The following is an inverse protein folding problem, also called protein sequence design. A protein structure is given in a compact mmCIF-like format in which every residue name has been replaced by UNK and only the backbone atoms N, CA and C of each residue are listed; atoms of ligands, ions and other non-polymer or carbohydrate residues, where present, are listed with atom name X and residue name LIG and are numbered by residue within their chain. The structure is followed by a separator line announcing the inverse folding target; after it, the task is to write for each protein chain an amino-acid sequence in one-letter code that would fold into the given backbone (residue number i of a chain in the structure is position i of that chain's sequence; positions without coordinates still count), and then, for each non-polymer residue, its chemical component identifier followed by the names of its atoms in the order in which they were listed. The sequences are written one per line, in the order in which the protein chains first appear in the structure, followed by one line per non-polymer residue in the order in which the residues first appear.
data_IF_829358691220
#
_entry.id   IF_829358691220
#
_cell.length_a   1.000
_cell.length_b   1.000
_cell.length_c   1.000
_cell.angle_alpha   90.00
_cell.angle_beta   90.00
_cell.angle_gamma   90.00
#
_symmetry.space_group_name_H-M   'P 1'
#
loop_
_entity.id
_entity.type
_entity.pdbx_description
1 polymer ?
#
# COMPACT_ATOMS: atom_id res chain seq x y z
N UNK A 1 -12.74 11.80 -1.45
CA UNK A 1 -13.36 10.90 -1.15
C UNK A 1 -12.45 10.00 0.49
N UNK A 2 -13.33 8.70 0.86
CA UNK A 2 -12.65 7.96 1.77
C UNK A 2 -13.38 6.91 1.95
N UNK A 3 -12.66 6.08 3.17
CA UNK A 3 -13.75 4.47 3.26
C UNK A 3 -12.75 4.49 4.36
N UNK A 4 -13.65 2.95 4.95
CA UNK A 4 -12.70 2.07 5.95
C UNK A 4 -11.84 1.13 5.97
N UNK A 5 -12.36 0.51 4.12
CA UNK A 5 -11.35 -0.59 3.76
C UNK A 5 -10.08 -0.45 4.38
N UNK A 6 -9.17 0.52 4.69
CA UNK A 6 -7.89 0.44 5.37
C UNK A 6 -7.68 0.29 6.98
N UNK A 7 -8.50 1.22 7.53
CA UNK A 7 -8.65 1.81 9.07
C UNK A 7 -9.40 0.98 9.57
N UNK A 8 -10.39 0.12 8.72
CA UNK A 8 -10.81 -0.56 10.09
C UNK A 8 -10.61 -1.86 9.15
N UNK A 9 -9.78 -2.65 8.34
CA UNK A 9 -9.51 -3.70 7.75
C UNK A 9 -10.61 -4.32 7.24
N UNK A 10 -11.68 -3.61 6.55
CA UNK A 10 -12.77 -4.30 5.52
C UNK A 10 -12.82 -4.07 4.11
N UNK A 11 -11.44 -4.08 3.62
CA UNK A 11 -12.13 -3.95 2.22
C UNK A 11 -12.92 -4.57 0.88
N UNK A 12 -13.46 -5.86 1.62
CA UNK A 12 -14.22 -6.70 1.18
C UNK A 12 -15.50 -6.38 1.10
N UNK A 13 -15.81 -5.50 2.11
CA UNK A 13 -17.25 -5.08 2.73
C UNK A 13 -18.09 -4.01 1.67
N UNK A 14 -16.95 -3.10 0.76
CA UNK A 14 -17.36 -2.10 -0.34
C UNK A 14 -18.09 -1.12 -0.14
N UNK A 15 -17.69 -0.49 1.09
CA UNK A 15 -18.12 1.02 1.45
C UNK A 15 -16.87 1.88 1.02
N UNK A 16 -17.77 3.29 1.01
CA UNK A 16 -16.78 4.09 0.79
C UNK A 16 -17.66 5.07 0.78
N UNK A 17 -17.45 6.42 0.25
CA UNK A 17 -18.08 7.87 0.10
C UNK A 17 -17.15 9.07 -0.38
N UNK A 18 -17.48 10.05 -0.86
CA UNK A 18 -17.49 11.17 -1.02
C UNK A 18 -18.38 12.10 -0.43
N UNK A 19 -17.27 13.43 -0.09
CA UNK A 19 -17.85 14.30 0.54
C UNK A 19 -17.47 15.65 -0.43
N UNK A 20 -18.08 16.43 -1.06
CA UNK A 20 -18.13 17.51 -1.48
C UNK A 20 -17.64 18.76 -0.47
N UNK A 21 -16.84 19.73 -0.76
CA UNK A 21 -16.39 20.88 -0.07
C UNK A 21 -16.51 22.13 -0.95
N UNK A 22 -17.99 22.30 -0.86
CA UNK A 22 -18.54 23.49 -2.05
C UNK A 22 -18.44 24.91 -1.27
N UNK A 23 -17.78 25.43 -1.05
CA UNK A 23 -18.46 26.88 -0.37
C UNK A 23 -18.81 28.08 -1.05
N UNK A 24 -18.72 28.31 -2.53
CA UNK A 24 -18.93 28.99 -3.37
C UNK A 24 -20.22 28.89 -4.22
N UNK A 25 -20.61 27.71 -3.99
CA UNK A 25 -21.55 26.79 -4.32
C UNK A 25 -21.53 26.66 -6.18
N UNK A 26 -20.08 26.70 -6.60
CA UNK A 26 -19.97 26.49 -7.78
C UNK A 26 -19.43 24.98 -8.65
N UNK A 27 -20.03 23.85 -7.57
CA UNK A 27 -19.50 22.75 -8.07
C UNK A 27 -21.13 21.88 -8.35
N UNK A 28 -22.66 23.08 -7.86
CA UNK A 28 -24.05 22.02 -7.82
C UNK A 28 -24.16 21.53 -8.81
N UNK A 29 -23.15 21.67 -9.89
CA UNK A 29 -24.06 20.58 -11.37
C UNK A 29 -22.94 19.44 -11.59
N UNK A 30 -21.91 19.76 -10.93
CA UNK A 30 -20.76 18.16 -10.54
C UNK A 30 -21.63 17.34 -9.51
N UNK A 31 -22.11 17.90 -8.39
CA UNK A 31 -22.84 17.11 -7.41
C UNK A 31 -24.58 16.15 -7.90
N UNK A 32 -25.28 16.75 -8.64
CA UNK A 32 -26.02 16.40 -9.28
C UNK A 32 -26.07 15.18 -10.54
N UNK A 33 -24.70 15.24 -11.04
CA UNK A 33 -24.81 14.51 -12.06
C UNK A 33 -23.79 13.08 -11.13
N UNK A 34 -23.10 13.52 -10.59
CA UNK A 34 -22.64 11.89 -9.37
C UNK A 34 -23.82 11.59 -8.98
N UNK A 35 -24.71 12.31 -8.04
CA UNK A 35 -25.89 11.15 -7.95
C UNK A 35 -26.35 10.82 -8.93
N UNK A 36 -27.29 11.14 -10.05
CA UNK A 36 -27.21 10.92 -11.52
C UNK A 36 -26.70 9.44 -12.25
N UNK A 37 -25.43 9.33 -11.82
CA UNK A 37 -24.81 8.01 -11.93
C UNK A 37 -24.81 7.13 -10.86
N UNK A 38 -24.79 7.53 -9.45
CA UNK A 38 -24.91 6.27 -8.59
C UNK A 38 -26.11 5.83 -9.28
N UNK A 39 -27.38 5.72 -8.89
CA UNK A 39 -28.25 5.36 -9.49
C UNK A 39 -28.20 4.06 -10.04
N UNK A 40 -26.84 3.92 -10.90
CA UNK A 40 -26.82 3.02 -12.22
C UNK A 40 -26.35 1.91 -11.63
N UNK A 41 -25.78 1.89 -10.58
CA UNK A 41 -25.29 0.81 -9.43
C UNK A 41 -26.39 0.20 -8.22
N UNK A 42 -27.53 0.72 -7.62
CA UNK A 42 -27.82 0.55 -6.43
C UNK A 42 -27.63 0.94 -5.51
N UNK A 43 -26.24 1.63 -5.49
CA UNK A 43 -25.80 1.99 -3.98
C UNK A 43 -24.84 1.19 -3.36
N UNK A 44 -24.54 1.35 -1.91
CA UNK A 44 -23.79 0.22 -1.58
C UNK A 44 -24.39 -0.83 -0.56
N UNK A 45 -24.00 -1.83 -0.26
CA UNK A 45 -24.87 -2.93 0.78
C UNK A 45 -25.28 -2.01 1.99
N UNK A 46 -26.82 -2.56 2.47
CA UNK A 46 -27.68 -2.26 3.17
C UNK A 46 -27.42 -2.17 4.77
N UNK A 47 -27.29 -3.69 4.69
CA UNK A 47 -26.44 -4.19 5.82
C UNK A 47 -25.25 -3.48 6.21
N UNK A 48 -23.96 -3.78 5.52
CA UNK A 48 -22.71 -2.57 5.12
C UNK A 48 -23.19 -1.19 6.36
N UNK A 49 -23.77 -0.94 5.24
CA UNK A 49 -24.05 0.92 5.96
C UNK A 49 -24.58 1.27 6.92
N UNK A 50 -25.42 -0.06 7.54
CA UNK A 50 -25.77 0.37 8.85
C UNK A 50 -24.62 0.10 9.63
N UNK A 51 -23.91 -1.30 9.69
CA UNK A 51 -22.96 -1.40 10.51
C UNK A 51 -22.18 -0.36 10.54
N UNK A 52 -21.23 0.00 9.99
CA UNK A 52 -20.43 1.04 9.07
C UNK A 52 -20.52 2.43 10.09
N UNK A 53 -21.86 2.37 10.29
CA UNK A 53 -22.38 3.67 11.85
C UNK A 53 -21.56 3.53 12.86
N UNK A 54 -21.58 2.14 13.48
CA UNK A 54 -20.93 2.03 14.25
C UNK A 54 -19.38 1.93 14.99
N UNK A 55 -19.17 1.48 13.23
CA UNK A 55 -17.95 1.65 13.22
C UNK A 55 -17.18 3.04 12.88
N UNK A 56 -18.07 4.11 12.47
CA UNK A 56 -17.51 5.59 12.13
C UNK A 56 -17.47 5.94 13.67
N UNK A 57 -18.05 5.64 14.52
CA UNK A 57 -18.89 6.74 15.92
C UNK A 57 -18.09 5.68 17.08
N UNK A 58 -18.01 5.12 16.65
CA UNK A 58 -17.42 4.22 18.09
C UNK A 58 -16.32 2.95 18.44
N UNK A 59 -15.54 3.30 16.68
CA UNK A 59 -14.05 2.47 17.15
C UNK A 59 -13.18 2.91 18.11
N UNK A 60 -12.83 2.81 19.23
CA UNK A 60 -11.44 3.71 20.10
C UNK A 60 -10.20 3.94 19.31
N UNK A 61 -10.35 5.13 19.60
CA UNK A 61 -8.53 5.49 19.45
C UNK A 61 -7.55 4.58 19.71
N UNK A 62 -7.52 4.00 20.34
CA UNK A 62 -6.42 3.13 20.65
C UNK A 62 -6.12 1.61 19.70
N UNK A 63 -7.45 1.49 19.09
CA UNK A 63 -7.61 0.36 17.97
C UNK A 63 -6.40 0.67 16.99
N UNK A 64 -7.24 2.26 16.21
CA UNK A 64 -5.81 2.96 15.77
C UNK A 64 -4.56 2.96 15.82
N UNK A 65 -4.46 3.23 17.25
CA UNK A 65 -3.33 3.37 17.68
C UNK A 65 -2.13 2.25 17.25
N UNK A 66 -2.40 1.20 17.98
CA UNK A 66 -2.27 -0.12 17.75
C UNK A 66 -1.60 -0.40 15.95
N UNK A 67 -2.96 -0.46 15.54
CA UNK A 67 -2.58 -0.49 14.21
C UNK A 67 -1.33 0.76 13.24
N UNK A 68 -1.53 1.52 13.44
CA UNK A 68 -0.02 2.39 13.29
C UNK A 68 1.02 1.84 13.91
N UNK A 69 1.36 1.83 14.86
CA UNK A 69 1.89 1.08 15.71
C UNK A 69 2.85 0.00 15.05
N UNK A 70 1.64 -0.87 14.81
CA UNK A 70 2.08 -2.28 13.43
C UNK A 70 2.98 -1.86 12.75
N UNK A 71 2.10 -1.07 11.67
CA UNK A 71 2.41 -0.26 10.67
C UNK A 71 4.21 0.39 10.14
N UNK A 72 4.36 1.34 11.60
CA UNK A 72 5.79 1.94 12.10
C UNK A 72 6.77 0.52 11.84
N UNK A 73 6.48 -0.41 12.76
CA UNK A 73 7.40 -1.29 13.28
C UNK A 73 7.53 -1.97 11.94
N UNK A 74 6.50 -2.66 11.15
CA UNK A 74 6.49 -3.56 9.45
C UNK A 74 7.55 -2.42 8.56
N UNK A 75 7.47 -1.04 9.17
CA UNK A 75 8.02 0.07 8.08
C UNK A 75 9.61 -0.47 8.38
N UNK A 76 9.52 -0.32 9.44
CA UNK A 76 11.14 0.05 9.80
C UNK A 76 11.99 -1.24 9.69
N UNK A 77 11.22 -2.84 10.00
CA UNK A 77 11.76 -3.58 9.53
C UNK A 77 12.88 -3.64 8.31
N UNK A 78 11.91 -2.95 7.09
CA UNK A 78 13.02 -2.95 5.99
C UNK A 78 14.23 -2.49 5.44
N UNK A 79 14.70 -1.79 6.94
CA UNK A 79 15.60 -1.16 7.05
C UNK A 79 16.94 -1.43 6.47
N UNK A 80 17.48 -2.96 7.09
CA UNK A 80 18.00 -3.59 6.84
C UNK A 80 19.06 -3.86 4.80
N UNK A 81 17.72 -3.27 4.47
CA UNK A 81 18.01 -3.60 3.01
C UNK A 81 18.67 -2.56 2.49
N UNK A 82 18.98 -1.27 3.14
CA UNK A 82 19.77 -0.48 2.80
C UNK A 82 21.54 -1.00 2.99
N UNK A 83 22.11 -1.62 3.45
CA UNK A 83 23.11 -2.16 4.08
C UNK A 83 23.30 -2.58 2.56
N UNK A 84 22.52 -3.66 1.47
CA UNK A 84 22.47 -4.33 0.15
C UNK A 84 22.43 -2.92 -0.76
N UNK A 85 22.34 -1.72 -0.67
CA UNK A 85 22.11 -0.89 -1.75
C UNK A 85 21.09 -0.28 -2.14
N UNK A 86 19.92 -0.74 -1.42
CA UNK A 86 18.55 -0.25 -2.17
C UNK A 86 18.61 0.89 -1.25
N UNK A 87 17.47 1.82 -1.18
CA UNK A 87 17.34 3.52 -0.82
C UNK A 87 16.15 3.27 -0.78
N UNK A 88 15.47 3.87 0.45
CA UNK A 88 13.67 4.27 0.42
C UNK A 88 13.65 5.12 1.73
N UNK A 89 12.94 6.15 2.32
CA UNK A 89 12.18 7.10 2.92
C UNK A 89 11.35 6.22 3.81
N UNK A 90 11.49 6.24 5.21
CA UNK A 90 10.37 5.74 5.97
C UNK A 90 9.26 6.41 5.73
N UNK A 91 7.96 5.66 5.85
CA UNK A 91 6.68 5.96 4.73
C UNK A 91 5.92 6.94 6.45
N UNK A 92 5.45 8.01 6.32
CA UNK A 92 4.98 8.80 7.45
C UNK A 92 3.43 8.09 7.50
N UNK A 93 2.93 7.50 6.61
CA UNK A 93 1.35 7.33 5.89
C UNK A 93 1.15 6.09 5.10
N UNK A 94 -0.25 5.26 5.21
CA UNK A 94 -0.05 4.52 4.37
C UNK A 94 0.17 3.16 4.62
N UNK A 95 -0.02 2.02 3.71
CA UNK A 95 0.82 0.92 4.39
C UNK A 95 1.81 -0.09 3.31
N UNK A 96 2.53 0.98 2.51
CA UNK A 96 3.33 0.55 1.50
C UNK A 96 4.56 1.10 1.92
N UNK A 97 6.03 1.08 1.14
CA UNK A 97 7.19 1.28 1.34
C UNK A 97 7.52 0.79 -0.18
N UNK A 98 8.18 2.10 -0.87
CA UNK A 98 8.63 2.46 -1.95
C UNK A 98 10.24 2.38 -1.91
N UNK A 99 10.89 1.57 -2.42
CA UNK A 99 12.43 1.08 -2.36
C UNK A 99 12.80 1.40 -3.87
N UNK A 100 13.82 2.43 -3.67
CA UNK A 100 14.39 2.81 -4.94
C UNK A 100 15.45 1.23 -5.33
N UNK A 101 16.11 1.11 -6.58
CA UNK A 101 16.83 0.44 -6.68
C UNK A 101 17.96 1.12 -7.65
N UNK A 102 18.94 0.80 -7.57
CA UNK A 102 20.19 1.05 -8.32
C UNK A 102 20.58 -0.01 -9.36
N UNK A 103 19.82 -0.07 -10.72
CA UNK A 103 20.03 -1.14 -11.80
C UNK A 103 21.59 -1.28 -12.11
N UNK A 104 22.17 -0.36 -11.82
CA UNK A 104 24.08 -0.27 -12.40
C UNK A 104 24.73 -0.93 -11.57
N UNK A 105 24.02 -1.31 -10.20
CA UNK A 105 24.92 -2.48 -8.83
C UNK A 105 24.37 -3.77 -9.20
N UNK A 106 23.34 -3.87 -10.70
CA UNK A 106 23.59 -5.70 -10.56
C UNK A 106 24.24 -6.11 -11.60
N UNK A 107 24.96 -7.36 -11.81
CA UNK A 107 25.19 -7.60 -13.18
C UNK A 107 24.78 -7.97 -14.11
N UNK A 108 23.17 -8.88 -13.96
CA UNK A 108 22.12 -9.13 -14.79
C UNK A 108 20.93 -9.11 -14.69
N UNK A 109 20.69 -7.95 -13.93
CA UNK A 109 19.17 -7.22 -13.75
C UNK A 109 19.50 -5.37 -14.40
N UNK A 110 18.45 -5.36 -15.65
CA UNK A 110 18.31 -4.39 -15.99
C UNK A 110 17.24 -3.28 -15.72
N UNK A 111 16.23 -3.87 -15.30
CA UNK A 111 15.14 -2.90 -14.81
C UNK A 111 14.30 -3.41 -13.58
N UNK A 112 13.41 -2.97 -13.63
CA UNK A 112 12.82 -3.33 -11.82
C UNK A 112 11.85 -4.77 -12.43
N UNK A 113 11.57 -4.79 -13.32
CA UNK A 113 10.35 -5.80 -14.03
C UNK A 113 11.30 -7.13 -13.84
N UNK A 114 12.60 -7.16 -14.45
CA UNK A 114 13.24 -7.83 -14.30
C UNK A 114 13.89 -8.35 -13.22
N UNK A 115 14.22 -7.50 -12.14
CA UNK A 115 13.98 -7.63 -10.64
C UNK A 115 12.86 -8.21 -10.29
N UNK A 116 11.63 -8.08 -10.27
CA UNK A 116 10.98 -8.58 -9.78
C UNK A 116 10.16 -10.14 -10.25
N UNK A 117 10.63 -9.93 -11.81
CA UNK A 117 10.26 -11.83 -12.38
C UNK A 117 11.44 -12.63 -11.60
N UNK A 118 13.39 -12.15 -11.59
CA UNK A 118 14.00 -13.15 -10.99
C UNK A 118 14.02 -13.36 -9.15
N UNK A 119 13.46 -12.18 -8.43
CA UNK A 119 13.15 -12.28 -7.46
C UNK A 119 12.03 -13.04 -6.59
N UNK A 120 10.91 -13.58 -7.73
CA UNK A 120 9.47 -13.99 -7.46
C UNK A 120 10.41 -15.29 -7.90
N UNK A 121 11.22 -15.74 -8.64
CA UNK A 121 11.62 -16.95 -9.32
C UNK A 121 12.65 -17.80 -8.32
N UNK A 122 13.45 -17.28 -7.45
CA UNK A 122 14.88 -17.40 -7.11
C UNK A 122 14.41 -17.72 -5.43
N UNK A 123 13.78 -17.00 -5.20
CA UNK A 123 13.56 -16.56 -3.64
C UNK A 123 11.78 -16.86 -3.62
N UNK A 124 10.71 -16.62 -4.20
CA UNK A 124 9.77 -17.01 -4.34
C UNK A 124 9.46 -15.88 -3.27
N UNK A 125 9.83 -14.76 -3.48
CA UNK A 125 9.38 -13.42 -2.63
C UNK A 125 8.60 -12.52 -3.61
N UNK A 126 7.77 -12.61 -3.83
CA UNK A 126 6.76 -11.32 -4.92
C UNK A 126 6.81 -9.80 -3.92
N UNK A 127 7.40 -9.14 -4.94
CA UNK A 127 7.06 -7.63 -4.85
C UNK A 127 6.39 -7.15 -5.75
N UNK A 128 6.00 -5.55 -5.72
CA UNK A 128 5.69 -5.05 -6.68
C UNK A 128 6.84 -4.12 -7.68
N UNK A 129 6.78 -4.35 -8.23
CA UNK A 129 7.85 -3.19 -9.69
C UNK A 129 7.16 -1.87 -9.66
N UNK A 130 7.31 -0.79 -9.86
CA UNK A 130 7.57 0.61 -9.96
C UNK A 130 7.14 1.03 -11.13
N UNK A 131 7.77 0.39 -12.11
CA UNK A 131 7.20 0.32 -13.37
C UNK A 131 5.17 0.29 -13.73
N UNK A 132 4.79 -0.71 -13.19
CA UNK A 132 3.07 -0.87 -12.46
C UNK A 132 2.49 0.70 -12.17
N UNK A 133 3.32 1.32 -11.81
CA UNK A 133 3.24 2.96 -11.02
C UNK A 133 3.37 3.90 -11.98
N UNK A 134 4.08 3.49 -13.00
CA UNK A 134 4.89 4.76 -13.46
C UNK A 134 6.00 5.16 -12.93
N UNK A 135 6.99 4.88 -12.35
CA UNK A 135 8.05 4.89 -11.23
C UNK A 135 8.81 3.94 -11.69
N UNK A 136 9.62 3.77 -12.89
CA UNK A 136 10.79 2.83 -12.91
C UNK A 136 12.03 2.65 -12.05
N UNK A 137 12.03 1.66 -11.68
CA UNK A 137 13.70 1.47 -11.06
C UNK A 137 13.33 1.84 -9.69
N UNK A 138 11.89 1.35 -9.31
CA UNK A 138 11.43 1.14 -7.59
C UNK A 138 10.57 -0.11 -7.78
N UNK A 139 10.27 -0.63 -6.21
CA UNK A 139 9.68 -1.66 -6.17
C UNK A 139 8.95 -1.14 -4.78
N UNK A 140 7.64 -2.25 -4.70
CA UNK A 140 6.28 -1.73 -3.68
C UNK A 140 6.71 -2.72 -3.00
N UNK A 141 6.84 -2.80 -1.64
CA UNK A 141 6.65 -3.87 -0.25
C UNK A 141 5.21 -3.25 0.25
N UNK A 142 4.82 -3.97 1.06
CA UNK A 142 3.79 -3.79 1.87
C UNK A 142 4.14 -3.91 3.40
N UNK A 143 3.84 -2.84 4.25
CA UNK A 143 4.13 -3.24 5.60
C UNK A 143 3.11 -4.29 6.84
N UNK A 144 1.67 -4.40 6.26
CA UNK A 144 1.06 -4.76 7.07
C UNK A 144 0.64 -6.49 7.19
N UNK A 145 1.96 -6.83 6.84
CA UNK A 145 2.34 -8.65 7.00
C UNK A 145 2.72 -8.22 8.23
N UNK A 146 2.76 -10.37 8.74
CA UNK A 146 3.31 -10.52 10.29
C UNK A 146 4.72 -9.96 10.24
N UNK A 147 5.08 -9.58 11.25
CA UNK A 147 6.72 -9.65 11.50
C UNK A 147 7.81 -10.60 11.12
N UNK A 148 7.25 -11.61 11.01
CA UNK A 148 8.18 -12.48 10.52
C UNK A 148 8.51 -12.66 9.42
N UNK A 149 7.41 -12.82 8.57
CA UNK A 149 7.20 -12.90 7.35
C UNK A 149 7.80 -11.77 6.48
N UNK A 150 7.90 -10.46 7.35
CA UNK A 150 8.73 -9.48 6.80
C UNK A 150 10.29 -9.69 6.86
N UNK A 151 10.84 -10.21 7.90
CA UNK A 151 11.68 -10.37 8.25
C UNK A 151 12.60 -11.52 7.13
N UNK A 152 11.66 -12.39 7.36
CA UNK A 152 12.59 -13.57 6.35
C UNK A 152 12.33 -13.26 5.37
N UNK A 153 11.38 -12.22 4.33
CA UNK A 153 11.01 -11.39 2.57
C UNK A 153 12.75 -10.76 2.79
N UNK A 154 13.50 -9.79 3.97
CA UNK A 154 13.85 -8.97 4.04
C UNK A 154 15.69 -10.01 4.09
N UNK A 155 15.54 -11.20 4.63
CA UNK A 155 17.09 -11.60 4.48
C UNK A 155 17.01 -12.23 2.90
N UNK A 156 15.91 -12.50 2.60
CA UNK A 156 15.77 -13.41 1.01
C UNK A 156 16.35 -12.27 -0.13
N UNK A 157 15.89 -10.90 0.12
CA UNK A 157 16.10 -9.80 -0.60
C UNK A 157 17.06 -9.93 -0.88
N UNK A 158 17.99 -9.25 0.43
CA UNK A 158 19.19 -9.08 1.16
C UNK A 158 20.52 -10.14 0.41
N UNK A 159 19.84 -11.30 0.63
CA UNK A 159 20.85 -12.88 -0.25
C UNK A 159 20.65 -12.60 -2.04
N UNK A 160 19.44 -12.07 -2.12
CA UNK A 160 19.54 -11.96 -3.70
C UNK A 160 20.03 -11.45 -4.18
N UNK A 161 19.82 -9.57 -3.62
CA UNK A 161 21.09 -8.51 -3.96
C UNK A 161 22.10 -8.84 -4.00
N UNK A 162 23.15 -9.61 -3.34
CA UNK A 162 24.07 -10.17 -2.83
C UNK A 162 24.85 -10.89 -4.01
N UNK A 163 24.19 -11.95 -4.39
CA UNK A 163 24.12 -12.56 -5.66
C UNK A 163 24.45 -12.16 -6.95
N UNK A 164 23.05 -11.13 -7.31
CA UNK A 164 23.24 -10.58 -8.30
C UNK A 164 24.60 -9.48 -8.41
N UNK A 165 24.93 -8.85 -7.48
CA UNK A 165 26.01 -7.54 -7.42
C UNK A 165 26.91 -8.11 -8.21
N UNK A 166 27.23 -6.80 -9.29
CA UNK A 166 27.97 -6.22 -10.16
C UNK A 166 29.63 -6.53 -9.57
#
# INVERSE_FOLDING_TARGET
MGGTAKCMAIPGWRIGWSILVDRDNVASNWFDGMERIAQLYGGANSIVQRAHIEGLLNVPQDYLDKMNATLQEGAAAFHPLTEVGLSFNLPQASIFVLVKMDTARFADIRNDMEFFDKLLEEENVQVMPGSVFGIPGYFRVVTSLRKDTIKEAVERIKAFCLRHAA
#
